data_IF_900882753850
#
_entry.id   IF_900882753850
#
_cell.length_a   1.000
_cell.length_b   1.000
_cell.length_c   1.000
_cell.angle_alpha   90.00
_cell.angle_beta   90.00
_cell.angle_gamma   90.00
#
_symmetry.space_group_name_H-M   'P 1'
#
loop_
_entity.id
_entity.type
_entity.pdbx_description
1 polymer ?
#
# COMPACT_ATOMS: atom_id res chain seq x y z
N UNK A 1 19.67 8.18 13.31
CA UNK A 1 19.18 8.41 14.65
C UNK A 1 18.01 7.36 14.53
N UNK A 2 17.85 6.42 14.33
CA UNK A 2 16.78 5.13 13.94
C UNK A 2 16.75 3.78 14.48
N UNK A 3 15.78 3.02 14.31
CA UNK A 3 15.85 1.63 14.52
C UNK A 3 16.68 1.10 13.24
N UNK A 4 17.32 0.46 13.46
CA UNK A 4 18.32 -1.12 12.71
C UNK A 4 17.62 -2.09 12.41
N UNK A 5 17.35 -2.78 11.57
CA UNK A 5 17.41 -4.57 11.08
C UNK A 5 17.33 -5.46 10.66
N UNK A 6 18.52 -6.34 11.14
CA UNK A 6 19.55 -7.37 10.18
C UNK A 6 18.65 -8.77 10.46
N UNK A 7 18.49 -9.30 9.17
CA UNK A 7 17.87 -10.79 9.51
C UNK A 7 19.16 -11.29 9.56
N UNK A 8 19.83 -12.07 10.15
CA UNK A 8 20.63 -13.33 10.24
C UNK A 8 20.57 -14.50 9.00
N UNK A 9 21.71 -14.75 8.76
CA UNK A 9 21.95 -16.25 7.97
C UNK A 9 20.88 -17.60 8.75
N UNK A 10 21.29 -17.24 10.35
CA UNK A 10 20.82 -18.04 11.02
C UNK A 10 19.36 -18.49 11.60
N UNK A 11 18.48 -17.40 10.62
CA UNK A 11 17.02 -17.23 10.45
C UNK A 11 16.59 -16.14 12.20
N UNK A 12 17.63 -15.69 13.03
CA UNK A 12 17.19 -14.58 13.53
C UNK A 12 17.33 -12.82 12.91
N UNK A 13 16.53 -12.46 13.90
CA UNK A 13 16.61 -11.06 13.42
C UNK A 13 17.16 -10.24 14.78
N UNK A 14 18.17 -9.16 14.31
CA UNK A 14 18.47 -8.70 15.57
C UNK A 14 18.49 -6.78 15.18
N UNK A 15 17.77 -6.68 16.06
CA UNK A 15 17.39 -5.02 16.39
C UNK A 15 18.40 -4.21 17.09
N UNK A 16 18.82 -3.33 16.81
CA UNK A 16 19.76 -2.17 17.49
C UNK A 16 18.96 -0.18 17.31
N UNK A 17 18.60 -0.16 18.12
CA UNK A 17 18.51 1.22 18.72
C UNK A 17 19.86 1.96 18.67
N UNK A 18 20.06 2.70 17.60
CA UNK A 18 21.44 3.94 17.59
C UNK A 18 21.11 4.90 18.53
N UNK A 19 20.61 4.99 19.06
CA UNK A 19 20.36 6.51 20.07
C UNK A 19 20.82 6.44 21.62
N UNK A 20 20.48 4.41 22.02
CA UNK A 20 20.41 4.49 23.15
C UNK A 20 21.71 3.64 23.30
N UNK A 21 22.07 2.53 21.99
CA UNK A 21 22.76 1.73 21.91
C UNK A 21 22.37 0.22 22.20
N UNK A 22 21.12 0.33 22.76
CA UNK A 22 20.18 -0.99 22.98
C UNK A 22 20.58 -2.34 22.06
N UNK A 23 20.61 -3.91 21.82
CA UNK A 23 20.98 -4.53 20.80
C UNK A 23 20.06 -5.56 21.31
N UNK A 24 18.87 -6.09 20.84
CA UNK A 24 18.24 -7.36 21.02
C UNK A 24 18.47 -8.39 19.30
N UNK A 25 18.98 -9.87 20.02
CA UNK A 25 18.67 -10.40 18.64
C UNK A 25 17.85 -11.75 19.10
N UNK A 26 16.54 -11.79 18.63
CA UNK A 26 15.44 -12.68 18.20
C UNK A 26 14.95 -13.69 17.43
N UNK A 27 14.45 -14.90 17.46
CA UNK A 27 14.36 -15.78 16.43
C UNK A 27 12.38 -15.39 15.99
N UNK A 28 11.89 -14.40 16.59
CA UNK A 28 10.83 -13.62 16.46
C UNK A 28 11.08 -12.21 16.49
N UNK A 29 10.66 -11.85 14.70
CA UNK A 29 11.12 -10.16 14.62
C UNK A 29 10.22 -9.37 15.46
N UNK A 30 8.63 -9.83 15.41
CA UNK A 30 7.58 -8.76 15.79
C UNK A 30 8.33 -8.38 17.60
N UNK A 31 8.37 -9.52 17.81
CA UNK A 31 9.36 -9.24 19.55
C UNK A 31 10.52 -8.38 19.88
N UNK A 32 11.32 -8.28 18.88
CA UNK A 32 12.70 -7.42 18.47
C UNK A 32 12.15 -5.92 18.03
N UNK A 33 10.93 -6.23 17.17
CA UNK A 33 10.40 -4.61 16.78
C UNK A 33 9.99 -4.09 18.07
N UNK A 34 8.88 -5.05 19.10
CA UNK A 34 8.64 -4.57 19.94
C UNK A 34 9.12 -3.68 21.25
N UNK A 35 10.73 -4.66 21.35
CA UNK A 35 11.11 -4.12 22.17
C UNK A 35 12.25 -2.99 21.92
N UNK A 36 12.52 -3.04 20.53
CA UNK A 36 13.42 -1.52 19.87
C UNK A 36 12.48 -0.33 20.08
N UNK A 37 11.20 -0.21 20.07
CA UNK A 37 10.24 0.51 20.15
C UNK A 37 10.09 0.79 21.89
N UNK A 38 9.52 -0.16 22.72
CA UNK A 38 9.73 -0.29 24.11
C UNK A 38 10.78 0.83 24.30
N UNK A 39 12.10 0.87 23.79
CA UNK A 39 13.76 1.63 24.70
C UNK A 39 13.35 2.89 23.67
N UNK A 40 13.37 2.54 22.87
CA UNK A 40 12.83 4.49 22.25
C UNK A 40 12.30 5.27 22.96
N UNK A 41 10.88 4.46 23.68
CA UNK A 41 10.17 5.16 24.38
C UNK A 41 9.05 5.80 23.52
N UNK A 42 8.73 4.65 22.08
CA UNK A 42 7.85 4.40 21.22
C UNK A 42 6.70 3.77 21.79
N UNK A 43 5.16 4.56 21.30
CA UNK A 43 4.05 3.35 21.34
C UNK A 43 4.46 2.42 20.01
N UNK A 44 4.64 0.92 20.75
CA UNK A 44 4.57 -0.01 19.51
C UNK A 44 3.19 -0.35 19.21
N UNK A 45 2.75 0.03 18.25
CA UNK A 45 1.32 -0.97 17.82
C UNK A 45 1.61 -2.45 16.75
N UNK A 46 0.90 -3.66 17.40
CA UNK A 46 1.44 -4.99 16.75
C UNK A 46 0.83 -4.88 15.52
N UNK A 47 1.59 -5.52 14.85
CA UNK A 47 0.47 -5.73 13.32
C UNK A 47 -0.81 -5.85 13.17
N UNK A 48 -1.47 -6.22 12.81
CA UNK A 48 -3.03 -6.56 12.68
C UNK A 48 -3.03 -7.99 12.28
N UNK A 49 -3.43 -9.05 12.97
CA UNK A 49 -3.71 -10.12 12.64
C UNK A 49 -3.89 -10.72 11.13
N UNK A 50 -2.99 -11.71 11.34
CA UNK A 50 -2.91 -12.21 9.56
C UNK A 50 -4.96 -12.56 9.06
N UNK A 51 -5.38 -12.19 8.22
CA UNK A 51 -6.33 -12.50 7.40
C UNK A 51 -6.26 -13.94 6.93
N UNK A 52 -7.88 -14.27 7.13
CA UNK A 52 -8.21 -16.18 6.43
C UNK A 52 -7.32 -16.10 5.30
N UNK A 53 -7.17 -17.36 4.83
CA UNK A 53 -6.48 -17.89 3.30
C UNK A 53 -7.70 -17.41 2.43
N UNK A 54 -7.17 -16.94 1.35
CA UNK A 54 -8.10 -16.45 0.20
C UNK A 54 -8.72 -14.83 0.50
N UNK A 55 -8.53 -14.32 1.75
CA UNK A 55 -8.76 -12.67 2.17
C UNK A 55 -7.54 -12.28 2.20
N UNK A 56 -7.24 -10.65 1.17
CA UNK A 56 -6.25 -9.71 1.00
C UNK A 56 -6.58 -8.50 1.89
N UNK A 57 -5.40 -8.28 2.62
CA UNK A 57 -5.63 -6.88 3.31
C UNK A 57 -4.68 -5.79 2.88
N UNK A 58 -5.25 -4.72 2.45
CA UNK A 58 -4.90 -3.68 1.92
C UNK A 58 -5.33 -2.44 1.64
N UNK A 59 -4.96 -1.20 1.29
CA UNK A 59 -5.23 0.35 1.36
C UNK A 59 -5.39 0.69 -0.13
N UNK A 60 -6.66 1.43 -0.38
CA UNK A 60 -6.71 2.70 -1.26
C UNK A 60 -6.75 3.79 -1.09
N UNK A 61 -6.16 4.87 -2.24
CA UNK A 61 -6.20 6.29 -2.02
C UNK A 61 -6.20 6.81 -3.42
N UNK A 62 -7.24 7.98 -2.87
CA UNK A 62 -7.01 8.81 -4.59
C UNK A 62 -6.33 10.07 -4.04
N UNK A 63 -4.82 9.87 -4.39
CA UNK A 63 -3.83 10.96 -4.59
C UNK A 63 -3.52 11.62 -5.92
N UNK A 64 -5.18 12.06 -5.95
CA UNK A 64 -5.00 13.04 -7.61
C UNK A 64 -4.58 14.47 -7.04
N UNK A 65 -4.27 15.13 -7.44
CA UNK A 65 -3.93 16.41 -7.19
C UNK A 65 -4.98 17.11 -7.22
N UNK A 66 -5.28 18.46 -6.08
CA UNK A 66 -6.03 18.97 -6.16
C UNK A 66 -7.84 18.34 -4.98
N UNK A 67 -7.48 17.17 -4.68
CA UNK A 67 -8.33 16.12 -3.75
C UNK A 67 -8.41 17.07 -2.97
N UNK A 68 -9.65 17.37 -2.18
CA UNK A 68 -9.58 17.56 -0.73
C UNK A 68 -9.67 16.47 0.28
N UNK A 69 -9.53 16.90 1.29
CA UNK A 69 -9.12 16.21 2.48
C UNK A 69 -10.67 14.87 2.67
N UNK A 70 -9.80 14.32 3.59
CA UNK A 70 -10.96 13.21 4.02
C UNK A 70 -12.40 13.01 3.94
N UNK A 71 -12.70 14.49 4.59
CA UNK A 71 -14.29 14.87 4.60
C UNK A 71 -14.96 15.61 2.80
N UNK A 72 -14.06 15.45 1.91
CA UNK A 72 -14.84 16.09 0.63
C UNK A 72 -15.65 15.61 0.04
N UNK A 73 -16.78 16.37 -0.52
CA UNK A 73 -18.31 16.05 -0.72
C UNK A 73 -17.93 14.89 -1.75
N UNK A 74 -17.30 14.47 -2.79
CA UNK A 74 -17.00 13.49 -3.62
C UNK A 74 -16.92 12.23 -3.02
N UNK A 75 -16.32 12.09 -1.63
CA UNK A 75 -16.00 11.27 -1.06
C UNK A 75 -17.45 10.38 0.05
N UNK A 76 -18.26 11.14 0.47
CA UNK A 76 -19.67 11.08 0.88
C UNK A 76 -19.97 9.82 0.89
N UNK A 77 -20.50 9.57 0.08
CA UNK A 77 -21.29 7.95 -0.89
C UNK A 77 -20.55 6.79 -0.40
N UNK A 78 -19.33 7.15 -0.81
CA UNK A 78 -18.04 6.27 0.09
C UNK A 78 -17.81 6.13 1.11
N UNK A 79 -17.95 7.52 1.75
CA UNK A 79 -17.73 7.16 3.58
C UNK A 79 -19.03 6.35 4.27
N UNK A 80 -20.84 6.82 3.52
CA UNK A 80 -21.83 6.43 3.75
C UNK A 80 -21.79 4.49 3.59
N UNK A 81 -21.49 4.41 2.46
CA UNK A 81 -21.87 3.02 1.65
C UNK A 81 -20.44 2.63 1.55
N UNK A 82 -19.52 1.95 1.71
CA UNK A 82 -18.16 1.84 1.49
C UNK A 82 -18.50 0.48 0.88
N UNK A 83 -17.58 -0.09 -0.16
CA UNK A 83 -17.62 -1.65 -0.47
C UNK A 83 -17.60 -2.46 0.74
N UNK A 84 -17.88 -3.45 0.37
CA UNK A 84 -18.15 -4.90 2.22
C UNK A 84 -16.60 -5.16 2.37
N UNK A 85 -16.42 -5.19 3.50
CA UNK A 85 -15.11 -5.17 3.51
C UNK A 85 -14.17 -4.08 4.32
N UNK A 86 -14.32 -3.34 3.20
CA UNK A 86 -13.52 -1.80 3.45
C UNK A 86 -14.16 -0.93 4.16
N UNK A 87 -13.15 -0.23 5.06
CA UNK A 87 -13.39 0.84 6.00
C UNK A 87 -12.40 2.15 5.69
N UNK A 88 -13.14 3.42 5.63
CA UNK A 88 -12.79 4.71 5.59
C UNK A 88 -11.86 5.17 6.29
N UNK A 89 -11.22 5.62 6.09
CA UNK A 89 -9.90 6.08 6.76
C UNK A 89 -9.15 7.24 6.47
N UNK A 90 -8.06 8.10 7.26
CA UNK A 90 -7.61 9.45 6.95
C UNK A 90 -6.49 8.87 6.76
N UNK A 91 -5.47 9.22 6.03
CA UNK A 91 -4.16 9.30 6.06
C UNK A 91 -3.40 9.99 5.40
N UNK A 92 -4.29 11.54 5.55
CA UNK A 92 -3.61 12.56 5.49
C UNK A 92 -4.70 12.86 3.93
N UNK A 93 -5.99 12.06 3.98
CA UNK A 93 -6.72 12.34 2.97
C UNK A 93 -7.70 10.75 2.49
N UNK A 94 -8.47 11.17 1.88
CA UNK A 94 -9.31 9.85 2.00
C UNK A 94 -8.51 8.70 1.10
N UNK A 95 -9.03 7.56 2.42
CA UNK A 95 -8.35 6.18 1.88
C UNK A 95 -9.53 5.26 2.48
N UNK A 96 -9.28 4.42 2.01
CA UNK A 96 -10.10 3.09 2.65
C UNK A 96 -8.66 1.82 2.78
N UNK A 97 -9.46 1.27 3.88
CA UNK A 97 -8.68 0.19 4.62
C UNK A 97 -9.60 -1.17 4.16
N UNK A 98 -8.70 -2.23 3.69
CA UNK A 98 -9.88 -3.23 2.93
C UNK A 98 -9.19 -4.80 3.13
N UNK A 99 -10.21 -5.50 3.25
CA UNK A 99 -10.41 -6.68 3.90
C UNK A 99 -11.19 -7.41 2.65
N UNK A 100 -10.73 -8.18 1.95
CA UNK A 100 -11.38 -8.67 0.65
C UNK A 100 -10.76 -9.99 0.09
N UNK A 101 -12.11 -10.82 -0.25
CA UNK A 101 -12.25 -12.27 -1.03
C UNK A 101 -11.17 -11.90 -2.00
N UNK A 102 -10.04 -12.32 -2.65
CA UNK A 102 -9.94 -12.84 -4.18
C UNK A 102 -8.51 -14.11 -4.22
N UNK A 103 -8.65 -14.13 -5.56
CA UNK A 103 -6.95 -15.22 -6.21
C UNK A 103 -5.97 -15.00 -5.76
N UNK A 104 -6.18 -13.78 -5.66
CA UNK A 104 -4.50 -12.84 -5.52
C UNK A 104 -4.83 -11.58 -4.89
N UNK A 105 -3.91 -10.94 -4.28
CA UNK A 105 -3.95 -9.52 -3.87
C UNK A 105 -4.27 -8.60 -5.02
N UNK A 106 -3.39 -8.73 -6.04
CA UNK A 106 -4.10 -7.87 -7.33
C UNK A 106 -5.55 -8.78 -7.77
N UNK A 107 -5.91 -9.24 -7.46
CA UNK A 107 -7.42 -9.41 -7.91
C UNK A 107 -8.34 -9.21 -7.05
N UNK A 108 -7.73 -8.93 -5.71
CA UNK A 108 -8.88 -8.21 -4.95
C UNK A 108 -8.67 -6.89 -4.95
N UNK A 109 -7.59 -6.15 -5.36
CA UNK A 109 -7.49 -4.82 -5.45
C UNK A 109 -8.30 -4.31 -6.56
N UNK A 110 -8.33 -5.02 -7.84
CA UNK A 110 -8.97 -5.29 -9.60
C UNK A 110 -10.08 -5.40 -9.08
N UNK A 111 -10.85 -6.00 -8.71
CA UNK A 111 -12.12 -5.64 -7.76
C UNK A 111 -12.37 -4.86 -7.55
N UNK A 112 -11.98 -4.22 -6.08
CA UNK A 112 -12.64 -3.11 -5.20
C UNK A 112 -12.37 -2.26 -5.87
N UNK A 113 -11.12 -1.71 -6.78
CA UNK A 113 -11.34 -0.38 -7.81
C UNK A 113 -12.68 -0.28 -9.07
N UNK A 114 -12.83 -1.69 -9.16
CA UNK A 114 -13.43 -1.29 -10.60
C UNK A 114 -15.26 -1.48 -9.75
N UNK A 115 -15.55 -1.87 -8.46
CA UNK A 115 -16.54 -1.60 -7.69
C UNK A 115 -16.47 -0.32 -7.37
N UNK A 116 -15.55 0.55 -6.85
CA UNK A 116 -15.89 1.80 -6.38
C UNK A 116 -15.74 2.67 -7.46
N UNK A 117 -15.39 2.53 -8.51
CA UNK A 117 -15.14 3.22 -10.13
C UNK A 117 -17.07 3.11 -10.25
N UNK A 118 -17.58 2.14 -10.19
CA UNK A 118 -18.71 1.77 -11.05
C UNK A 118 -19.75 2.07 -10.15
N UNK A 119 -19.78 2.04 -8.78
CA UNK A 119 -20.85 2.42 -7.33
C UNK A 119 -21.00 3.84 -7.35
N UNK A 120 -19.80 4.49 -7.09
CA UNK A 120 -19.10 6.00 -6.19
C UNK A 120 -18.81 6.70 -7.21
N UNK A 121 -18.05 6.47 -8.84
CA UNK A 121 -17.74 7.18 -9.53
C UNK A 121 -15.96 7.64 -9.32
N UNK A 122 -15.51 7.42 -8.42
CA UNK A 122 -14.63 7.65 -7.55
C UNK A 122 -13.13 6.29 -8.58
N UNK A 123 -12.01 7.26 -8.81
CA UNK A 123 -10.82 6.46 -9.20
C UNK A 123 -9.93 6.41 -8.48
N UNK A 124 -9.63 5.16 -7.70
CA UNK A 124 -8.62 5.32 -6.10
C UNK A 124 -7.50 4.36 -7.34
N UNK A 125 -6.15 5.49 -7.06
CA UNK A 125 -5.18 5.29 -7.75
C UNK A 125 -3.68 5.14 -6.87
N UNK A 126 -3.74 4.59 -5.75
CA UNK A 126 -2.70 4.08 -4.95
C UNK A 126 -2.69 3.51 -3.82
N UNK A 127 -2.05 2.73 -3.48
CA UNK A 127 -1.92 2.16 -2.32
C UNK A 127 -1.82 2.38 -1.42
N UNK A 128 -1.25 3.49 -1.20
CA UNK A 128 -0.72 4.22 -0.27
C UNK A 128 1.06 4.46 0.28
N UNK A 129 1.64 3.84 -0.82
CA UNK A 129 3.09 3.82 -1.18
C UNK A 129 3.10 5.37 -0.66
N UNK A 130 4.43 5.58 -0.22
CA UNK A 130 5.18 6.99 0.12
C UNK A 130 5.71 7.76 -1.49
N UNK A 131 4.97 9.24 -1.30
CA UNK A 131 5.69 9.79 -2.84
C UNK A 131 5.58 9.33 -3.62
N UNK A 132 4.78 8.55 -4.58
CA UNK A 132 5.00 8.53 -5.92
C UNK A 132 4.57 9.74 -7.05
N UNK A 133 3.88 10.61 -6.13
CA UNK A 133 3.92 11.97 -6.95
C UNK A 133 4.89 13.24 -6.86
N UNK A 134 5.95 12.87 -6.21
CA UNK A 134 7.21 13.24 -6.49
C UNK A 134 8.26 13.00 -7.92
N UNK A 135 7.58 12.01 -7.97
CA UNK A 135 8.28 11.35 -9.58
C UNK A 135 7.43 11.89 -10.79
N UNK A 136 6.58 12.90 -10.62
CA UNK A 136 5.94 13.45 -11.72
C UNK A 136 6.22 14.85 -11.98
N UNK A 137 6.77 15.21 -12.99
CA UNK A 137 7.17 16.44 -13.58
C UNK A 137 6.03 16.64 -14.40
N UNK A 138 5.56 18.42 -14.77
CA UNK A 138 4.72 18.36 -15.70
C UNK A 138 4.83 18.67 -16.97
N UNK A 139 5.92 17.78 -17.50
CA UNK A 139 6.77 17.48 -18.62
C UNK A 139 5.69 16.73 -19.53
N UNK A 140 5.75 17.25 -20.93
CA UNK A 140 4.86 16.27 -21.92
C UNK A 140 4.89 15.32 -21.96
N UNK A 141 3.94 14.64 -23.02
CA UNK A 141 4.25 13.09 -23.59
C UNK A 141 5.45 11.99 -24.24
N UNK A 142 5.99 13.20 -24.43
CA UNK A 142 7.75 12.68 -24.68
C UNK A 142 8.86 13.03 -23.73
N UNK A 143 8.67 13.32 -22.83
CA UNK A 143 9.33 13.83 -21.45
C UNK A 143 9.74 12.79 -20.26
N UNK A 144 10.33 13.81 -19.67
CA UNK A 144 10.64 13.03 -18.48
C UNK A 144 9.83 12.42 -16.90
N UNK A 145 8.55 12.45 -17.30
CA UNK A 145 7.55 12.10 -16.85
C UNK A 145 6.82 10.52 -17.60
N UNK A 146 7.05 10.76 -18.87
CA UNK A 146 6.92 9.89 -19.41
C UNK A 146 8.03 8.75 -19.63
N UNK A 147 9.34 9.17 -19.09
CA UNK A 147 10.19 7.95 -19.25
C UNK A 147 10.32 7.53 -17.76
N UNK A 148 9.43 7.67 -16.71
CA UNK A 148 9.44 7.74 -15.34
C UNK A 148 8.17 6.77 -15.75
N UNK A 149 6.80 6.69 -16.26
CA UNK A 149 5.61 5.70 -16.44
C UNK A 149 6.23 4.46 -17.35
N UNK A 150 7.00 5.16 -18.48
CA UNK A 150 8.02 3.50 -18.85
C UNK A 150 9.04 2.43 -18.15
N UNK A 151 9.60 3.80 -17.44
CA UNK A 151 10.75 2.77 -16.22
C UNK A 151 9.64 1.63 -14.88
N UNK A 152 8.63 2.69 -14.73
CA UNK A 152 7.60 1.76 -13.60
C UNK A 152 6.81 0.40 -14.02
N UNK A 153 6.85 0.49 -15.25
CA UNK A 153 6.10 -0.47 -16.03
C UNK A 153 7.00 -1.93 -16.15
N UNK A 154 8.17 -1.05 -16.55
CA UNK A 154 8.90 -2.33 -16.91
C UNK A 154 9.64 -3.18 -15.26
N UNK A 155 9.88 -2.37 -14.21
CA UNK A 155 9.85 -2.75 -12.84
C UNK A 155 8.64 -3.61 -12.79
N UNK A 156 7.60 -3.19 -13.04
CA UNK A 156 6.02 -3.71 -12.45
C UNK A 156 5.86 -5.21 -12.96
N UNK A 157 6.50 -5.04 -14.60
CA UNK A 157 6.28 -6.32 -15.23
C UNK A 157 7.62 -7.26 -14.58
N UNK A 158 8.54 -7.08 -14.60
CA UNK A 158 9.84 -7.57 -13.53
C UNK A 158 9.65 -8.45 -12.33
N UNK A 159 9.17 -7.37 -11.57
CA UNK A 159 8.58 -7.75 -10.09
C UNK A 159 7.59 -8.95 -10.21
N UNK A 160 6.39 -8.49 -11.17
CA UNK A 160 5.06 -9.08 -11.23
C UNK A 160 5.76 -10.71 -11.42
N UNK A 161 6.72 -10.61 -12.52
CA UNK A 161 6.96 -12.27 -12.83
C UNK A 161 7.64 -13.16 -11.37
N UNK A 162 8.68 -12.32 -10.95
CA UNK A 162 9.24 -12.89 -9.82
C UNK A 162 8.22 -13.50 -8.25
N UNK A 163 7.38 -12.60 -8.40
CA UNK A 163 5.89 -13.13 -7.65
C UNK A 163 4.79 -13.88 -7.75
N UNK A 164 5.17 -14.00 -9.55
CA UNK A 164 4.28 -15.32 -10.08
C UNK A 164 3.03 -14.66 -10.70
N UNK A 165 2.64 -13.32 -10.42
CA UNK A 165 2.08 -12.60 -11.28
C UNK A 165 2.21 -13.16 -12.86
N UNK A 166 1.10 -12.88 -13.52
CA UNK A 166 0.82 -13.11 -15.11
C UNK A 166 0.19 -11.77 -15.45
N UNK A 167 0.66 -11.86 -17.25
CA UNK A 167 -0.06 -10.36 -17.76
C UNK A 167 -1.13 -10.21 -17.51
N UNK A 168 -2.02 -11.28 -17.26
CA UNK A 168 -3.78 -11.13 -17.11
C UNK A 168 -3.82 -10.04 -16.20
N UNK A 169 -2.96 -10.57 -15.17
CA UNK A 169 -3.28 -10.04 -13.32
C UNK A 169 -3.11 -8.42 -13.67
N UNK A 170 -1.77 -8.52 -14.39
CA UNK A 170 -1.47 -6.60 -14.30
C UNK A 170 -2.78 -6.09 -15.36
N UNK A 171 -2.57 -6.31 -16.73
CA UNK A 171 -3.87 -6.31 -17.39
C UNK A 171 -5.45 -5.61 -16.66
N UNK A 172 -5.68 -6.79 -16.10
CA UNK A 172 -6.74 -6.62 -15.15
C UNK A 172 -7.21 -5.76 -14.25
N UNK A 173 -5.87 -4.96 -13.68
CA UNK A 173 -6.00 -4.26 -12.87
C UNK A 173 -5.65 -3.06 -13.25
N UNK A 174 -5.08 -2.93 -14.52
CA UNK A 174 -5.18 -1.70 -15.30
C UNK A 174 -6.85 -1.58 -15.56
N UNK A 175 -7.44 -2.43 -16.42
CA UNK A 175 -8.72 -2.29 -17.05
C UNK A 175 -9.42 -1.80 -15.90
N UNK A 176 -9.46 -2.43 -14.80
CA UNK A 176 -10.16 -1.90 -13.44
C UNK A 176 -9.46 0.16 -13.09
N UNK A 177 -8.60 0.37 -13.67
CA UNK A 177 -8.81 1.87 -13.00
C UNK A 177 -10.02 2.22 -14.15
N UNK A 178 -9.74 2.16 -15.45
CA UNK A 178 -10.86 2.37 -16.12
C UNK A 178 -10.46 3.93 -17.18
N UNK A 179 -8.71 3.93 -16.87
CA UNK A 179 -8.37 5.23 -17.43
C UNK A 179 -7.86 4.26 -18.62
N UNK A 180 -8.39 4.89 -19.72
CA UNK A 180 -7.88 4.75 -21.12
C UNK A 180 -8.16 6.18 -22.26
#
# INVERSE_FOLDING_TARGET
MGLYFHHNEDGTTTGRNEDTGFTVTLADEEEVKRQLYEDAGWEYTPPPPPVPPGVHRFCLMDESPGTGGFDDERYARLRERPPQGCVPADWGGFALECERPGKSLLDAVAGTVAEIRREHGVVMNSLGIEKPQEWFGADDKDGHAARIVAHLLLMTAHRASLLGYGRKDLVRLLDATGVG
#
